data_IF_327731553400
#
_entry.id   IF_327731553400
#
_cell.length_a   1.000
_cell.length_b   1.000
_cell.length_c   1.000
_cell.angle_alpha   90.00
_cell.angle_beta   90.00
_cell.angle_gamma   90.00
#
_symmetry.space_group_name_H-M   'P 1'
#
loop_
_entity.id
_entity.type
_entity.pdbx_description
1 polymer ?
#
# COMPACT_ATOMS: atom_id res chain seq x y z
N UNK A 1 -6.72 -33.54 -27.92
CA UNK A 1 -7.41 -32.37 -27.77
C UNK A 1 -6.03 -31.19 -27.93
N UNK A 2 -6.61 -30.63 -29.03
CA UNK A 2 -6.19 -28.99 -29.50
C UNK A 2 -6.03 -28.18 -28.50
N UNK A 3 -4.38 -27.85 -27.97
CA UNK A 3 -4.62 -26.54 -27.46
C UNK A 3 -4.46 -25.47 -28.59
N UNK A 4 -5.32 -24.41 -28.57
CA UNK A 4 -5.39 -23.23 -29.17
C UNK A 4 -4.87 -22.25 -28.73
N UNK A 5 -3.52 -22.21 -28.93
CA UNK A 5 -2.85 -20.81 -28.30
C UNK A 5 -3.35 -19.61 -28.80
N UNK A 6 -3.67 -18.65 -28.18
CA UNK A 6 -4.26 -17.58 -27.93
C UNK A 6 -3.13 -16.48 -28.90
N UNK A 7 -3.50 -15.79 -29.62
CA UNK A 7 -2.09 -14.97 -30.49
C UNK A 7 -2.36 -13.70 -29.63
N UNK A 8 -1.15 -12.90 -29.50
CA UNK A 8 -1.16 -11.79 -28.56
C UNK A 8 -2.14 -10.57 -29.45
N UNK A 9 -2.75 -10.45 -30.99
CA UNK A 9 -3.40 -9.89 -31.22
C UNK A 9 -4.79 -10.64 -30.64
N UNK A 10 -5.74 -11.73 -30.77
CA UNK A 10 -6.72 -12.06 -30.31
C UNK A 10 -6.58 -11.98 -28.61
N UNK A 11 -5.68 -11.60 -27.89
CA UNK A 11 -5.73 -11.04 -26.51
C UNK A 11 -6.27 -9.83 -26.53
N UNK A 12 -5.64 -8.49 -27.56
CA UNK A 12 -5.83 -7.42 -27.57
C UNK A 12 -6.98 -7.50 -28.46
N UNK A 13 -8.11 -7.96 -28.97
CA UNK A 13 -8.80 -7.68 -29.82
C UNK A 13 -10.40 -8.55 -28.67
N UNK A 14 -9.65 -8.83 -27.22
CA UNK A 14 -10.80 -9.22 -26.60
C UNK A 14 -10.70 -8.87 -25.29
N UNK A 15 -9.91 -8.12 -25.24
CA UNK A 15 -9.74 -6.62 -24.18
C UNK A 15 -10.37 -5.50 -24.59
N UNK A 16 -10.35 -5.16 -25.77
CA UNK A 16 -11.49 -3.69 -26.88
C UNK A 16 -12.78 -4.15 -26.42
N UNK A 17 -13.08 -5.72 -26.49
CA UNK A 17 -14.68 -5.80 -26.63
C UNK A 17 -15.17 -5.37 -24.56
N UNK A 18 -14.13 -5.56 -23.81
CA UNK A 18 -14.02 -5.37 -22.56
C UNK A 18 -14.85 -3.67 -22.28
N UNK A 19 -14.08 -2.97 -23.49
CA UNK A 19 -15.02 -1.46 -23.08
C UNK A 19 -16.51 -1.28 -23.48
N UNK A 20 -16.39 -2.05 -24.86
CA UNK A 20 -17.75 -1.93 -25.51
C UNK A 20 -19.06 -2.56 -24.71
N UNK A 21 -19.12 -3.34 -23.05
CA UNK A 21 -20.36 -3.93 -22.82
C UNK A 21 -20.52 -2.61 -21.80
N UNK A 22 -20.07 -1.23 -21.78
CA UNK A 22 -20.96 -0.22 -20.69
C UNK A 22 -22.29 0.22 -21.28
N UNK A 23 -22.65 -0.94 -22.63
CA UNK A 23 -24.10 0.61 -23.28
C UNK A 23 -25.22 -1.16 -23.28
N UNK A 24 -25.00 -2.39 -22.41
CA UNK A 24 -26.06 -3.26 -22.09
C UNK A 24 -27.13 -2.52 -20.84
N UNK A 25 -28.25 -2.17 -21.23
CA UNK A 25 -29.30 -2.17 -20.00
C UNK A 25 -29.62 -3.38 -19.92
N UNK A 26 -29.07 -3.83 -18.26
CA UNK A 26 -29.23 -5.26 -17.46
C UNK A 26 -28.15 -6.25 -17.10
N UNK A 27 -26.71 -5.57 -17.11
CA UNK A 27 -25.63 -6.20 -16.19
C UNK A 27 -25.93 -5.70 -14.93
N UNK A 28 -25.34 -6.44 -13.77
CA UNK A 28 -25.92 -6.17 -12.62
C UNK A 28 -24.03 -5.26 -12.56
N UNK A 29 -24.27 -4.56 -11.88
CA UNK A 29 -22.93 -3.32 -11.55
C UNK A 29 -22.23 -4.16 -11.12
N UNK A 30 -21.13 -4.73 -11.76
CA UNK A 30 -19.70 -5.07 -11.23
C UNK A 30 -18.49 -4.24 -11.41
N UNK A 31 -18.87 -2.92 -11.36
CA UNK A 31 -18.12 -1.82 -11.31
C UNK A 31 -18.18 -0.52 -9.96
N UNK A 32 -18.37 -1.42 -9.04
CA UNK A 32 -18.54 -0.54 -7.85
C UNK A 32 -16.79 -0.44 -7.40
N UNK A 33 -16.33 0.23 -8.26
CA UNK A 33 -15.02 0.83 -7.86
C UNK A 33 -15.26 1.63 -6.96
N UNK A 34 -15.68 1.39 -5.41
CA UNK A 34 -15.77 2.51 -5.02
C UNK A 34 -14.48 3.44 -4.76
N UNK A 35 -14.93 4.64 -5.29
CA UNK A 35 -13.70 5.22 -5.39
C UNK A 35 -13.37 5.71 -3.89
N UNK A 36 -12.34 4.61 -3.05
CA UNK A 36 -12.10 4.39 -2.13
C UNK A 36 -11.49 5.91 -1.74
N UNK A 37 -11.86 6.93 -0.53
CA UNK A 37 -11.69 8.08 -0.26
C UNK A 37 -10.25 8.21 0.44
N UNK A 38 -9.20 8.65 -0.29
CA UNK A 38 -7.83 8.45 0.28
C UNK A 38 -7.72 9.56 1.17
N UNK A 39 -7.74 9.02 2.62
CA UNK A 39 -7.60 10.10 3.62
C UNK A 39 -6.02 10.08 4.07
N UNK A 40 -5.19 9.33 4.58
CA UNK A 40 -3.89 9.55 4.05
C UNK A 40 -2.81 9.04 3.31
N UNK A 41 -2.10 9.67 3.58
CA UNK A 41 -0.64 9.25 2.44
C UNK A 41 0.83 9.54 2.98
N UNK A 42 1.69 8.55 2.75
CA UNK A 42 3.05 8.30 2.96
C UNK A 42 3.57 8.70 2.41
N UNK A 43 5.25 9.41 2.63
CA UNK A 43 5.87 10.19 1.67
C UNK A 43 6.93 8.86 1.65
N UNK A 44 7.17 9.13 0.28
CA UNK A 44 8.32 8.06 -0.63
C UNK A 44 9.46 8.66 -0.43
N UNK A 45 9.31 9.74 -0.90
CA UNK A 45 10.86 10.60 -0.80
C UNK A 45 11.47 10.68 0.06
N UNK A 46 12.80 11.14 0.30
CA UNK A 46 13.58 11.56 1.82
C UNK A 46 13.29 12.81 1.92
N UNK A 47 12.84 14.10 1.08
CA UNK A 47 12.03 15.37 0.55
C UNK A 47 11.03 15.50 -0.13
N UNK A 48 9.86 15.85 0.68
CA UNK A 48 8.66 16.22 -0.51
C UNK A 48 8.57 17.92 0.21
N UNK A 49 8.53 19.10 -1.04
CA UNK A 49 7.55 20.05 -0.53
C UNK A 49 6.01 19.94 -1.10
N UNK A 50 5.21 20.51 0.40
CA UNK A 50 3.97 21.25 -0.25
C UNK A 50 4.71 22.41 -1.18
N UNK A 51 3.65 22.78 -1.69
CA UNK A 51 3.42 23.83 -2.40
C UNK A 51 1.83 24.74 -2.03
N UNK A 52 1.41 25.96 -2.18
CA UNK A 52 0.17 27.03 -2.14
C UNK A 52 -0.85 26.74 -3.65
N UNK A 53 -0.44 26.39 -4.53
CA UNK A 53 -1.08 25.38 -6.23
C UNK A 53 -0.49 24.12 -6.33
N UNK A 54 -1.64 23.36 -6.75
CA UNK A 54 -0.89 22.06 -7.26
C UNK A 54 0.26 22.05 -8.87
N UNK A 55 1.49 22.68 -8.55
CA UNK A 55 2.52 23.16 -9.31
C UNK A 55 3.75 23.35 -8.93
N UNK A 56 5.07 22.82 -9.21
CA UNK A 56 6.44 22.90 -8.79
C UNK A 56 7.05 24.41 -8.82
N UNK A 57 5.91 25.02 -9.56
CA UNK A 57 6.39 26.54 -9.78
C UNK A 57 5.62 27.64 -8.25
N UNK A 58 4.78 27.51 -8.12
CA UNK A 58 3.92 27.73 -6.52
C UNK A 58 5.23 28.07 -5.76
N UNK A 59 4.67 28.52 -4.43
CA UNK A 59 5.64 29.37 -3.45
C UNK A 59 5.03 27.66 -2.44
N UNK A 60 6.41 27.53 -2.15
CA UNK A 60 6.44 26.54 -0.99
C UNK A 60 6.01 26.60 0.41
N UNK A 61 5.25 26.14 0.59
CA UNK A 61 4.60 25.79 1.96
C UNK A 61 5.58 25.11 3.29
N UNK A 62 5.59 23.76 3.09
CA UNK A 62 6.00 22.95 4.60
C UNK A 62 6.65 21.52 3.71
N UNK A 63 7.84 21.44 3.63
CA UNK A 63 8.70 20.21 3.48
C UNK A 63 7.99 19.01 5.04
N UNK A 64 8.15 18.08 3.77
CA UNK A 64 7.81 16.57 4.64
C UNK A 64 9.14 15.80 4.24
N UNK A 65 9.34 14.84 5.36
CA UNK A 65 10.41 13.85 5.27
C UNK A 65 9.78 12.52 4.53
N UNK A 66 10.64 11.12 4.23
CA UNK A 66 10.32 9.92 4.25
C UNK A 66 9.51 9.49 5.57
N UNK A 67 8.62 9.02 4.83
CA UNK A 67 7.98 7.53 6.03
C UNK A 67 7.02 8.89 6.80
N UNK A 68 6.60 10.24 6.94
CA UNK A 68 5.85 11.11 7.31
C UNK A 68 4.63 10.59 6.68
N UNK A 69 3.77 10.27 7.82
CA UNK A 69 1.83 9.98 6.96
C UNK A 69 1.25 11.30 7.57
N UNK A 70 0.86 11.81 6.34
CA UNK A 70 0.15 12.98 6.50
C UNK A 70 -1.34 13.13 6.03
N UNK A 71 -2.54 13.84 6.02
CA UNK A 71 -3.38 13.78 6.34
C UNK A 71 -4.03 14.21 4.69
N UNK A 72 -4.71 13.89 3.82
CA UNK A 72 -5.09 13.96 2.14
C UNK A 72 -6.67 14.09 2.27
N UNK A 73 -6.73 15.68 2.21
CA UNK A 73 -8.74 15.75 2.32
C UNK A 73 -9.06 15.94 0.68
N UNK A 74 -7.60 15.99 -0.40
CA UNK A 74 -8.16 15.98 -1.89
C UNK A 74 -7.66 15.45 -2.73
N UNK A 75 -8.14 15.39 -4.25
CA UNK A 75 -7.59 15.21 -4.99
C UNK A 75 -7.62 16.19 -5.90
N UNK A 76 -6.16 16.93 -7.07
CA UNK A 76 -6.65 17.31 -7.95
C UNK A 76 -5.65 17.48 -9.10
N UNK A 77 -6.23 17.96 -9.99
CA UNK A 77 -4.96 17.33 -11.21
C UNK A 77 -4.33 19.20 -11.74
N UNK A 78 -3.25 19.05 -12.08
CA UNK A 78 -2.67 20.41 -12.06
C UNK A 78 -2.84 20.23 -13.88
N UNK A 79 -3.11 22.21 -14.57
CA UNK A 79 -3.04 21.82 -16.24
C UNK A 79 -1.89 23.00 -16.18
N UNK A 80 -1.33 23.01 -15.33
CA UNK A 80 0.13 23.94 -15.55
C UNK A 80 1.37 23.28 -15.94
N UNK A 81 0.97 21.81 -15.47
CA UNK A 81 2.46 21.11 -15.83
C UNK A 81 2.09 19.98 -17.13
N UNK A 82 2.79 20.14 -18.18
CA UNK A 82 3.10 18.85 -18.90
C UNK A 82 3.62 17.65 -18.81
N UNK A 83 3.35 16.99 -17.64
CA UNK A 83 3.41 16.07 -17.08
C UNK A 83 2.76 14.67 -17.29
N UNK A 84 3.72 13.52 -16.82
CA UNK A 84 2.66 11.96 -17.41
C UNK A 84 1.85 11.64 -16.17
N UNK A 85 2.45 12.80 -15.23
CA UNK A 85 1.64 12.52 -14.12
C UNK A 85 0.92 13.74 -13.59
N UNK A 86 -0.05 14.49 -13.80
CA UNK A 86 -0.43 15.45 -13.10
C UNK A 86 -1.08 15.38 -11.75
N UNK A 87 -1.40 14.49 -10.79
CA UNK A 87 -2.05 14.46 -10.06
C UNK A 87 -1.76 15.05 -8.99
N UNK A 88 -1.76 15.64 -7.81
CA UNK A 88 -2.08 16.62 -6.83
C UNK A 88 -2.51 15.83 -5.91
N UNK A 89 -2.30 15.87 -4.51
CA UNK A 89 -3.16 15.33 -3.56
C UNK A 89 -2.79 16.65 -2.42
N UNK A 90 -4.51 17.14 -1.58
CA UNK A 90 -4.46 18.62 -0.81
C UNK A 90 -4.09 18.06 0.58
N UNK A 91 -3.06 18.45 1.11
CA UNK A 91 -2.67 18.15 2.63
C UNK A 91 -3.27 19.38 3.31
N UNK A 92 -4.29 18.86 4.40
CA UNK A 92 -4.82 19.59 5.40
C UNK A 92 -4.22 20.86 6.04
N UNK A 93 -4.03 21.86 5.82
CA UNK A 93 -3.60 23.11 6.17
C UNK A 93 -1.74 23.43 5.95
N UNK A 94 -1.60 22.55 4.68
CA UNK A 94 -0.37 22.41 3.92
C UNK A 94 -0.44 22.58 2.45
N UNK A 95 -1.46 22.87 1.86
CA UNK A 95 -1.90 22.90 0.09
C UNK A 95 -1.39 21.73 -0.25
N UNK A 96 -0.65 21.68 -1.38
CA UNK A 96 -1.06 20.51 -2.58
C UNK A 96 0.35 20.13 -2.13
N UNK A 97 0.78 18.43 -2.36
CA UNK A 97 2.15 17.61 -2.88
C UNK A 97 1.78 16.77 -4.01
N UNK A 98 2.43 16.57 -5.15
CA UNK A 98 2.68 15.75 -6.02
C UNK A 98 2.26 14.09 -5.44
N UNK A 99 1.69 13.89 -6.33
CA UNK A 99 1.04 12.43 -5.92
C UNK A 99 2.18 11.57 -6.30
N UNK A 100 2.77 11.69 -7.12
CA UNK A 100 3.93 10.57 -7.59
C UNK A 100 4.97 10.41 -6.53
N UNK A 101 4.88 11.38 -5.60
CA UNK A 101 6.15 10.82 -3.92
C UNK A 101 5.09 10.70 -2.74
N UNK A 102 4.48 10.09 -2.83
CA UNK A 102 2.87 9.96 -1.75
C UNK A 102 2.30 8.61 -1.90
N UNK A 103 2.28 7.89 -1.03
CA UNK A 103 2.11 6.12 -1.18
C UNK A 103 0.21 6.70 -0.61
N UNK A 104 -0.96 6.18 -1.31
CA UNK A 104 -2.34 6.03 -0.55
C UNK A 104 -1.93 5.15 0.66
N UNK A 105 -1.85 5.15 2.09
CA UNK A 105 -1.74 4.50 2.84
C UNK A 105 -3.35 4.54 3.93
N UNK A 106 -3.27 3.12 4.41
CA UNK A 106 -4.39 3.14 5.55
C UNK A 106 -3.40 2.86 7.05
N UNK A 107 -4.04 2.76 8.61
CA UNK A 107 -3.94 2.18 9.38
C UNK A 107 -5.37 1.11 9.99
N UNK A 108 -4.86 0.07 9.32
CA UNK A 108 -5.56 -0.75 9.93
C UNK A 108 -5.24 -2.12 10.99
N UNK A 109 -5.79 -2.00 12.52
CA UNK A 109 -4.95 -3.03 12.89
C UNK A 109 -5.81 -3.96 13.23
N UNK A 110 -5.53 -5.43 13.61
CA UNK A 110 -5.84 -6.18 13.13
C UNK A 110 -5.79 -7.26 14.44
N UNK A 111 -6.62 -8.06 14.95
CA UNK A 111 -6.72 -9.44 15.57
C UNK A 111 -5.59 -10.14 15.28
N UNK A 112 -4.47 -10.36 16.07
CA UNK A 112 -3.46 -11.67 15.54
C UNK A 112 -4.27 -13.04 15.83
N UNK A 113 -3.86 -14.07 15.12
CA UNK A 113 -4.84 -15.24 14.77
C UNK A 113 -3.19 -15.99 15.24
N UNK A 114 -3.92 -17.30 15.44
CA UNK A 114 -3.12 -18.48 16.07
C UNK A 114 -2.35 -18.73 14.03
N UNK A 115 -1.14 -18.97 13.99
CA UNK A 115 -0.37 -19.32 12.78
C UNK A 115 -0.64 -21.02 13.01
N UNK A 116 -0.80 -21.77 11.69
CA UNK A 116 -0.74 -23.16 11.27
C UNK A 116 0.25 -23.93 11.06
N UNK A 117 0.85 -24.82 10.95
CA UNK A 117 2.18 -25.41 10.61
C UNK A 117 2.62 -24.80 9.44
N UNK A 118 1.06 -25.00 8.80
CA UNK A 118 1.06 -24.34 6.57
C UNK A 118 2.13 -23.03 6.87
N UNK A 119 2.00 -22.41 7.97
CA UNK A 119 2.05 -21.19 7.83
C UNK A 119 0.82 -20.12 6.90
N UNK A 120 0.75 -18.88 6.85
CA UNK A 120 -0.07 -17.78 5.96
C UNK A 120 0.54 -17.46 5.70
N UNK A 121 -0.33 -16.18 3.99
CA UNK A 121 0.43 -15.23 4.01
C UNK A 121 -0.01 -14.37 4.44
N UNK A 122 0.77 -12.97 4.89
CA UNK A 122 0.45 -11.79 5.79
C UNK A 122 0.48 -10.63 4.56
N UNK A 123 -0.60 -9.28 4.90
CA UNK A 123 0.01 -8.35 4.59
C UNK A 123 -0.16 -7.17 5.24
N UNK A 124 0.97 -5.94 5.18
CA UNK A 124 1.03 -5.37 6.26
C UNK A 124 -0.17 -4.14 5.96
N UNK A 125 -0.79 -4.25 6.70
CA UNK A 125 -1.91 -3.10 7.12
C UNK A 125 -2.02 -1.52 7.62
N UNK A 126 -0.80 -1.38 7.57
CA UNK A 126 -0.45 0.08 8.54
C UNK A 126 0.26 1.00 7.32
N UNK A 127 1.03 2.09 7.40
CA UNK A 127 1.35 2.63 6.43
C UNK A 127 3.01 2.01 6.64
N UNK A 128 3.45 1.34 7.67
CA UNK A 128 4.63 0.66 7.77
C UNK A 128 5.00 -0.06 8.62
N UNK A 129 5.40 -0.75 9.20
CA UNK A 129 5.96 -1.83 10.55
C UNK A 129 7.67 -2.12 10.71
N UNK A 130 8.12 -1.59 11.63
CA UNK A 130 9.26 -1.72 11.69
C UNK A 130 9.77 -3.91 12.03
N UNK A 131 10.00 -4.56 11.91
CA UNK A 131 10.88 -6.04 11.80
C UNK A 131 11.84 -5.90 12.44
N UNK A 132 12.13 -6.58 13.83
CA UNK A 132 13.11 -6.86 14.08
C UNK A 132 13.62 -8.60 14.68
N UNK A 133 15.17 -8.23 15.15
CA UNK A 133 15.61 -10.12 14.79
C UNK A 133 15.00 -10.87 16.07
N UNK A 134 14.28 -10.16 17.32
CA UNK A 134 13.74 -11.13 18.22
C UNK A 134 12.01 -10.57 17.84
N UNK A 135 10.80 -11.13 18.80
CA UNK A 135 10.11 -11.21 19.20
C UNK A 135 9.72 -9.48 20.00
N UNK A 136 10.79 -8.80 20.15
CA UNK A 136 10.66 -7.32 21.06
C UNK A 136 11.12 -6.26 20.09
N UNK A 137 10.32 -5.32 20.92
CA UNK A 137 11.06 -3.43 19.76
C UNK A 137 12.02 -3.11 20.58
N UNK A 138 12.61 -4.01 21.24
CA UNK A 138 13.94 -3.57 21.73
C UNK A 138 15.29 -4.41 21.33
N UNK A 139 14.40 -5.30 20.51
CA UNK A 139 15.71 -5.89 19.62
C UNK A 139 16.49 -5.21 18.33
N UNK A 140 17.28 -5.86 18.16
CA UNK A 140 17.79 -5.35 16.94
C UNK A 140 17.11 -5.02 15.82
N UNK A 141 16.74 -3.67 14.87
CA UNK A 141 15.70 -3.72 13.67
C UNK A 141 16.42 -4.01 12.70
N UNK A 142 15.69 -4.73 11.66
CA UNK A 142 16.19 -5.88 10.62
C UNK A 142 15.64 -4.90 9.18
N UNK A 143 14.28 -4.54 9.45
CA UNK A 143 13.84 -4.37 8.48
C UNK A 143 12.69 -3.50 8.29
N UNK A 144 12.20 -2.69 7.71
CA UNK A 144 10.64 -1.65 7.61
C UNK A 144 10.19 -2.26 6.50
N UNK A 145 9.17 -2.39 6.64
CA UNK A 145 8.07 -3.75 5.86
C UNK A 145 6.84 -2.27 5.73
N UNK A 146 6.69 -2.01 4.51
CA UNK A 146 5.70 -1.19 4.38
C UNK A 146 3.91 -1.73 3.64
N UNK A 147 3.30 -0.68 3.82
CA UNK A 147 1.60 -1.09 3.57
C UNK A 147 1.57 -1.54 2.23
N UNK A 148 0.74 -2.94 2.26
CA UNK A 148 0.45 -3.32 1.07
C UNK A 148 1.68 -4.69 0.73
N UNK A 149 2.91 -4.44 1.61
CA UNK A 149 3.61 -5.64 0.96
C UNK A 149 3.28 -7.01 2.25
N UNK A 150 3.22 -7.73 1.31
CA UNK A 150 3.07 -9.59 1.07
C UNK A 150 4.22 -10.24 1.66
N UNK A 151 3.99 -10.98 3.18
CA UNK A 151 5.37 -11.64 3.65
C UNK A 151 4.60 -12.92 4.36
N UNK A 152 5.68 -14.28 4.20
CA UNK A 152 5.31 -15.47 4.36
C UNK A 152 4.92 -15.47 6.28
N UNK A 153 4.14 -15.56 7.20
CA UNK A 153 4.17 -15.96 8.08
C UNK A 153 3.86 -17.12 8.62
N UNK A 154 5.14 -17.61 9.29
CA UNK A 154 5.73 -18.96 9.79
C UNK A 154 4.89 -19.44 10.58
N UNK A 155 4.65 -18.28 11.92
CA UNK A 155 4.94 -18.60 13.11
C UNK A 155 4.05 -17.12 14.25
N UNK A 156 3.44 -17.45 15.17
CA UNK A 156 3.32 -16.64 16.10
C UNK A 156 4.19 -16.54 17.06
N UNK A 157 4.78 -15.67 18.12
CA UNK A 157 5.59 -15.32 19.29
C UNK A 157 5.05 -14.59 19.70
N UNK A 158 4.95 -14.91 21.41
CA UNK A 158 3.94 -14.09 22.41
C UNK A 158 5.52 -13.62 23.09
N UNK A 159 5.07 -11.81 23.07
CA UNK A 159 6.63 -11.47 24.13
C UNK A 159 5.56 -11.30 25.77
N UNK A 160 6.61 -11.38 26.25
CA UNK A 160 6.28 -11.39 27.87
C UNK A 160 5.40 -10.34 28.36
N UNK A 161 5.11 -8.94 27.49
CA UNK A 161 3.67 -8.38 27.88
C UNK A 161 2.27 -8.82 27.45
N UNK A 162 2.39 -10.41 26.70
CA UNK A 162 1.05 -10.89 25.77
C UNK A 162 1.15 -10.05 24.50
N UNK A 163 1.75 -9.26 23.60
CA UNK A 163 1.88 -8.86 22.59
C UNK A 163 2.52 -10.01 21.54
N UNK A 164 1.52 -9.89 20.45
CA UNK A 164 1.70 -11.53 19.76
C UNK A 164 2.09 -10.55 18.92
N UNK A 165 3.58 -11.62 18.24
CA UNK A 165 3.96 -10.88 17.23
C UNK A 165 4.17 -12.04 16.19
N UNK A 166 4.23 -11.52 14.64
CA UNK A 166 4.25 -12.57 13.91
C UNK A 166 6.11 -12.74 13.10
N UNK A 167 6.48 -14.21 13.21
CA UNK A 167 7.70 -14.98 12.77
C UNK A 167 7.68 -14.77 10.90
N UNK A 168 7.87 -13.41 10.48
CA UNK A 168 7.76 -13.51 9.08
C UNK A 168 9.82 -14.12 8.52
N UNK A 169 9.14 -15.05 7.26
CA UNK A 169 10.32 -15.71 6.50
C UNK A 169 10.92 -14.93 5.89
N UNK A 170 11.88 -14.52 5.82
CA UNK A 170 13.38 -14.27 4.22
C UNK A 170 13.43 -15.06 3.53
N UNK A 171 13.45 -14.94 2.51
CA UNK A 171 13.36 -15.87 1.97
C UNK A 171 14.53 -16.29 1.28
N UNK A 172 15.59 -14.99 0.98
CA UNK A 172 17.02 -15.09 0.96
C UNK A 172 17.95 -15.91 1.98
N UNK A 173 17.33 -15.66 3.09
CA UNK A 173 18.72 -16.15 4.18
C UNK A 173 18.16 -17.51 4.46
N UNK A 174 16.38 -17.89 5.13
CA UNK A 174 15.61 -18.64 5.47
C UNK A 174 15.61 -18.13 6.83
N UNK A 175 16.56 -17.53 7.66
CA UNK A 175 15.80 -16.43 9.07
C UNK A 175 14.96 -16.11 9.00
N UNK A 176 14.79 -15.77 10.45
CA UNK A 176 13.20 -15.01 10.43
C UNK A 176 13.32 -13.56 11.14
N UNK A 177 12.11 -13.22 10.95
CA UNK A 177 12.02 -11.61 11.52
C UNK A 177 11.20 -11.56 12.13
N UNK A 178 10.60 -10.61 13.05
CA UNK A 178 9.73 -10.53 13.49
C UNK A 178 8.44 -8.96 13.70
N UNK A 179 7.80 -9.10 13.38
CA UNK A 179 6.73 -7.73 13.38
C UNK A 179 5.62 -8.09 14.38
N UNK A 180 5.05 -6.65 15.13
CA UNK A 180 4.26 -7.30 15.53
C UNK A 180 2.29 -7.44 14.50
N UNK A 181 1.99 -8.52 15.30
CA UNK A 181 0.86 -9.26 14.77
C UNK A 181 -0.03 -8.18 14.30
N UNK A 182 -0.98 -7.15 15.53
CA UNK A 182 -1.80 -6.28 14.82
C UNK A 182 -1.45 -5.49 13.43
N UNK A 183 -0.29 -5.69 12.60
CA UNK A 183 0.18 -5.24 12.03
C UNK A 183 0.22 -5.60 10.64
N UNK A 184 -0.16 -6.49 10.74
CA UNK A 184 0.11 -7.97 10.02
C UNK A 184 -1.71 -8.39 9.45
N UNK A 185 -2.36 -8.27 8.30
CA UNK A 185 -3.68 -8.74 8.17
C UNK A 185 -3.07 -10.19 7.70
N UNK A 186 -3.53 -11.53 8.02
CA UNK A 186 -3.22 -12.78 7.41
C UNK A 186 -5.17 -12.68 6.15
N UNK A 187 -4.13 -13.37 4.82
CA UNK A 187 -4.82 -13.51 3.66
C UNK A 187 -5.62 -14.65 4.06
N UNK A 188 -6.92 -14.66 3.62
CA UNK A 188 -7.87 -16.02 3.73
C UNK A 188 -6.99 -16.96 2.36
N UNK A 189 -6.59 -18.63 2.24
CA UNK A 189 -6.58 -19.45 1.80
C UNK A 189 -7.63 -19.89 0.77
#
# INVERSE_FOLDING_TARGET
MSSQKISRRDFLTLSGFGMLGVFLPGLPHFLNQQNEIITQGRIIDNSLWSYEEPTKKSKRVKNYWRDLVVPITGTTVSEAEAAYNRAWYEVEGAGYVYSGSVQPVRAILNEPQHISLAGALGEVSVPFTDAFLEADANSDLLYRLYYESAHWVKASAIHADGTIWYALLDDKTGNYYYAPGKHIRLIPN
#
